data_IF_734022739864
#
_entry.id   IF_734022739864
#
_cell.length_a   1.000
_cell.length_b   1.000
_cell.length_c   1.000
_cell.angle_alpha   90.00
_cell.angle_beta   90.00
_cell.angle_gamma   90.00
#
_symmetry.space_group_name_H-M   'P 1'
#
loop_
_entity.id
_entity.type
_entity.pdbx_description
1 polymer ?
#
# COMPACT_ATOMS: atom_id res chain seq x y z
N UNK A 1 3.36 -1.37 24.55
CA UNK A 1 2.62 -0.39 25.85
C UNK A 1 1.59 -1.36 26.74
N UNK A 2 1.62 -0.69 27.73
CA UNK A 2 0.82 -1.14 28.74
C UNK A 2 -0.87 -1.17 28.42
N UNK A 3 -1.81 -1.01 29.45
CA UNK A 3 -3.03 -0.35 29.14
C UNK A 3 -3.05 0.80 28.61
N UNK A 4 -3.05 0.97 27.58
CA UNK A 4 -3.10 1.89 26.59
C UNK A 4 -3.63 1.54 24.76
N UNK A 5 -4.89 1.98 24.45
CA UNK A 5 -5.72 1.71 23.14
C UNK A 5 -5.20 1.96 21.84
N UNK A 6 -5.22 3.50 21.68
CA UNK A 6 -4.38 4.05 20.28
C UNK A 6 -2.84 3.54 20.46
N UNK A 7 -2.31 4.30 21.25
CA UNK A 7 -0.76 3.95 21.37
C UNK A 7 -0.59 2.84 22.81
N UNK A 8 -0.49 1.61 22.74
CA UNK A 8 0.16 0.94 20.98
C UNK A 8 -0.88 -0.43 20.77
N UNK A 9 -1.98 -0.87 21.24
CA UNK A 9 -2.92 -1.62 20.97
C UNK A 9 -3.37 -1.68 19.32
N UNK A 10 -3.60 -0.50 19.13
CA UNK A 10 -4.28 -0.16 17.73
C UNK A 10 -3.32 -1.00 16.71
N UNK A 11 -2.12 -0.75 16.78
CA UNK A 11 -1.53 -1.21 15.65
C UNK A 11 -0.98 -3.32 15.63
N UNK A 12 -1.42 -3.60 16.71
CA UNK A 12 -1.53 -4.78 16.73
C UNK A 12 -2.56 -5.58 16.18
N UNK A 13 -3.68 -5.03 16.32
CA UNK A 13 -5.16 -5.10 16.28
C UNK A 13 -5.14 -5.21 14.95
N UNK A 14 -5.03 -3.77 13.84
CA UNK A 14 -4.27 -3.91 12.54
C UNK A 14 -4.08 -5.19 12.05
N UNK A 15 -2.32 -5.13 12.55
CA UNK A 15 -1.38 -5.80 11.90
C UNK A 15 -2.19 -7.48 11.91
N UNK A 16 -2.89 -7.83 13.26
CA UNK A 16 -3.62 -9.07 12.90
C UNK A 16 -4.18 -9.56 12.58
N UNK A 17 -5.63 -7.99 11.92
CA UNK A 17 -6.63 -8.29 11.18
C UNK A 17 -5.85 -8.44 9.17
N UNK A 18 -5.14 -7.88 9.36
CA UNK A 18 -4.15 -7.63 8.08
C UNK A 18 -3.50 -8.93 7.49
N UNK A 19 -3.12 -9.36 8.91
CA UNK A 19 -2.85 -10.61 8.21
C UNK A 19 -3.63 -11.79 7.72
N UNK A 20 -4.86 -11.75 8.22
CA UNK A 20 -6.12 -12.57 8.10
C UNK A 20 -6.18 -12.01 6.90
N UNK A 21 -6.27 -10.77 6.09
CA UNK A 21 -6.80 -10.38 4.84
C UNK A 21 -5.71 -11.00 3.95
N UNK A 22 -4.47 -10.23 3.95
CA UNK A 22 -3.26 -11.51 3.16
C UNK A 22 -3.71 -12.81 3.40
N UNK A 23 -4.00 -12.84 3.85
CA UNK A 23 -3.60 -14.89 4.14
C UNK A 23 -4.58 -15.61 3.38
N UNK A 24 -5.80 -14.64 3.24
CA UNK A 24 -7.06 -14.74 1.99
C UNK A 24 -6.41 -14.49 0.79
N UNK A 25 -5.34 -14.22 -0.04
CA UNK A 25 -5.09 -14.20 -1.37
C UNK A 25 -5.19 -15.48 -1.79
N UNK A 26 -5.22 -15.55 -2.73
CA UNK A 26 -5.03 -16.99 -3.69
C UNK A 26 -3.67 -16.76 -4.32
N UNK A 27 -3.30 -15.79 -4.80
CA UNK A 27 -1.95 -15.12 -5.46
C UNK A 27 -1.04 -14.09 -4.80
N UNK A 28 -0.06 -13.91 -4.26
CA UNK A 28 0.75 -13.28 -3.88
C UNK A 28 2.30 -13.42 -4.88
N UNK A 29 2.42 -11.80 -5.40
CA UNK A 29 4.12 -11.78 -5.87
C UNK A 29 4.94 -11.51 -4.79
N UNK A 30 4.96 -10.99 -3.50
CA UNK A 30 5.73 -10.87 -2.28
C UNK A 30 5.45 -11.57 -1.45
N UNK A 31 6.65 -12.00 -0.65
CA UNK A 31 6.49 -12.43 0.91
C UNK A 31 6.61 -11.49 1.78
N UNK A 32 5.00 -11.71 2.77
CA UNK A 32 4.81 -10.83 3.39
C UNK A 32 5.19 -11.16 5.44
N UNK A 33 6.32 -10.40 5.95
CA UNK A 33 6.97 -10.67 7.29
C UNK A 33 5.63 -9.14 8.11
N UNK A 34 5.61 -9.78 9.02
CA UNK A 34 4.94 -9.41 10.26
C UNK A 34 5.24 -9.48 11.57
N UNK A 35 5.85 -8.41 12.15
CA UNK A 35 6.49 -7.94 13.09
C UNK A 35 5.68 -7.32 14.16
N UNK A 36 5.99 -8.01 15.26
CA UNK A 36 5.24 -7.38 16.86
C UNK A 36 6.91 -7.72 17.46
N UNK A 37 6.93 -6.19 18.19
CA UNK A 37 8.53 -6.76 19.03
C UNK A 37 8.38 -5.08 20.15
N UNK A 38 9.02 -5.27 20.96
CA UNK A 38 9.41 -4.12 21.92
C UNK A 38 9.73 -2.99 21.11
N UNK A 39 8.83 -1.45 21.06
CA UNK A 39 9.49 -0.65 20.64
C UNK A 39 11.27 -0.16 20.62
N UNK A 40 12.00 -0.09 19.79
CA UNK A 40 13.57 0.31 19.88
C UNK A 40 14.39 -0.97 20.44
N UNK A 41 14.17 -1.19 21.26
CA UNK A 41 15.37 -2.86 21.42
C UNK A 41 14.56 -3.88 20.34
N UNK A 42 13.44 -3.85 20.80
CA UNK A 42 12.84 -5.39 20.01
C UNK A 42 13.24 -5.06 18.06
N UNK A 43 12.96 -4.16 17.43
CA UNK A 43 13.41 -3.48 16.33
C UNK A 43 15.06 -3.35 15.64
N UNK A 44 15.85 -3.32 16.93
CA UNK A 44 16.66 -3.11 16.72
C UNK A 44 17.49 -4.54 17.03
N UNK A 45 17.10 -5.17 17.89
CA UNK A 45 17.26 -7.19 17.73
C UNK A 45 17.05 -7.80 16.44
N UNK A 46 15.90 -7.40 16.38
CA UNK A 46 15.13 -7.97 14.68
C UNK A 46 15.91 -7.56 13.56
N UNK A 47 16.60 -6.43 13.59
CA UNK A 47 17.75 -5.61 12.51
C UNK A 47 19.08 -6.08 12.87
N UNK A 48 19.28 -6.52 13.99
CA UNK A 48 20.72 -7.16 14.04
C UNK A 48 21.10 -8.60 14.01
N UNK A 49 19.87 -9.42 13.48
CA UNK A 49 19.29 -11.19 13.17
C UNK A 49 18.93 -10.60 11.62
N UNK A 50 18.00 -9.44 10.93
CA UNK A 50 17.46 -9.76 9.61
C UNK A 50 18.11 -8.81 9.18
N UNK A 51 18.73 -7.74 9.68
CA UNK A 51 18.91 -6.51 8.58
C UNK A 51 19.48 -7.04 7.05
N UNK A 52 20.10 -7.54 7.71
CA UNK A 52 20.65 -8.05 5.84
C UNK A 52 20.35 -8.06 4.95
N UNK A 53 19.37 -9.09 5.12
CA UNK A 53 18.46 -10.03 4.57
C UNK A 53 17.53 -9.02 3.78
N UNK A 54 16.71 -7.98 4.55
CA UNK A 54 15.65 -6.97 4.28
C UNK A 54 16.65 -5.79 3.42
N UNK A 55 17.83 -5.51 3.72
CA UNK A 55 18.65 -4.72 2.82
C UNK A 55 18.39 -5.08 1.73
N UNK A 56 18.63 -6.41 1.31
CA UNK A 56 18.50 -6.80 -0.20
C UNK A 56 17.26 -7.13 -0.74
N UNK A 57 15.94 -7.38 0.28
CA UNK A 57 15.07 -8.03 -0.30
C UNK A 57 13.61 -7.67 -0.60
N UNK A 58 13.41 -6.10 0.84
CA UNK A 58 12.54 -5.77 1.04
C UNK A 58 11.94 -4.68 -0.21
N UNK A 59 11.00 -5.13 -0.55
CA UNK A 59 10.16 -3.65 -1.79
C UNK A 59 9.88 -2.66 -0.63
N UNK A 60 9.20 -2.78 0.40
CA UNK A 60 8.40 -1.74 1.19
C UNK A 60 8.32 -2.04 2.24
N UNK A 61 7.96 -1.27 3.06
CA UNK A 61 6.91 -1.72 4.43
C UNK A 61 6.19 -0.22 5.24
N UNK A 62 6.00 -0.90 6.40
CA UNK A 62 5.25 0.26 7.52
C UNK A 62 5.50 -0.05 8.57
N UNK A 63 5.40 1.01 9.60
CA UNK A 63 5.17 0.91 10.86
C UNK A 63 3.85 1.13 11.38
N UNK A 64 2.80 0.47 11.86
CA UNK A 64 1.20 0.83 12.08
C UNK A 64 1.22 1.70 13.34
N UNK A 65 1.27 2.36 13.60
CA UNK A 65 1.26 2.99 15.09
C UNK A 65 -0.56 4.07 15.49
N UNK A 66 -1.20 3.93 16.36
CA UNK A 66 -1.91 4.74 16.65
C UNK A 66 -2.82 4.66 15.83
N UNK A 67 -3.17 3.85 15.15
CA UNK A 67 -4.40 3.41 14.09
C UNK A 67 -6.06 3.72 14.26
N UNK A 68 -5.96 4.08 15.87
CA UNK A 68 -7.68 3.57 16.01
C UNK A 68 -8.42 4.55 16.41
N UNK A 69 -7.97 5.77 16.56
CA UNK A 69 -8.81 6.91 16.87
C UNK A 69 -9.46 7.30 15.57
N UNK A 70 -10.47 8.65 15.44
CA UNK A 70 -11.41 9.10 14.72
C UNK A 70 -10.86 10.01 13.40
N UNK A 71 -9.48 10.15 13.72
CA UNK A 71 -8.60 10.74 12.71
C UNK A 71 -8.80 10.10 11.24
N UNK A 72 -8.14 10.98 9.93
CA UNK A 72 -8.78 10.69 8.69
C UNK A 72 -7.15 9.83 8.72
N UNK A 73 -6.85 8.33 8.19
CA UNK A 73 -5.93 7.24 7.79
C UNK A 73 -4.32 8.49 6.82
N UNK A 74 -3.38 9.11 7.80
CA UNK A 74 -2.63 9.53 7.41
C UNK A 74 -0.82 8.96 7.16
N UNK A 75 -0.11 9.76 6.76
CA UNK A 75 1.09 8.97 6.14
C UNK A 75 2.14 9.76 6.88
N UNK A 76 3.18 9.32 7.28
CA UNK A 76 4.83 9.54 7.80
C UNK A 76 5.76 8.74 6.46
N UNK A 77 6.50 9.88 5.86
CA UNK A 77 7.08 9.29 4.89
C UNK A 77 8.81 8.65 5.12
N UNK A 78 8.68 7.48 3.96
CA UNK A 78 10.18 7.01 4.44
C UNK A 78 11.55 8.31 4.64
N UNK A 79 12.41 7.75 4.64
CA UNK A 79 13.69 8.54 4.99
C UNK A 79 13.97 9.44 3.43
N UNK A 80 13.49 8.46 2.33
CA UNK A 80 13.91 8.91 0.72
C UNK A 80 12.98 9.49 0.46
N UNK A 81 11.81 9.43 0.71
CA UNK A 81 10.95 10.35 0.68
C UNK A 81 9.54 9.40 -0.85
N UNK A 82 10.59 8.76 -1.29
CA UNK A 82 10.03 8.31 -3.02
C UNK A 82 9.99 6.89 -2.83
N UNK A 83 10.21 6.25 -2.17
CA UNK A 83 10.43 4.28 -2.33
C UNK A 83 9.05 4.12 -3.04
N UNK A 84 9.01 2.89 -2.97
CA UNK A 84 7.40 1.82 -3.25
C UNK A 84 6.74 1.88 -2.14
N UNK A 85 6.85 2.01 -1.10
CA UNK A 85 6.30 2.20 0.14
C UNK A 85 5.28 3.81 0.28
N UNK A 86 6.15 4.80 -0.05
CA UNK A 86 5.69 6.12 -0.25
C UNK A 86 4.83 6.64 -1.36
N UNK A 87 5.30 5.67 -2.64
CA UNK A 87 4.26 5.82 -3.59
C UNK A 87 2.52 5.21 -3.52
N UNK A 88 3.09 3.78 -2.68
CA UNK A 88 1.45 2.78 -2.37
C UNK A 88 0.41 3.62 -1.71
N UNK A 89 1.43 4.01 -0.44
CA UNK A 89 0.77 4.67 0.47
C UNK A 89 0.24 6.08 0.00
N UNK A 90 0.45 6.84 -0.46
CA UNK A 90 0.19 8.23 -1.00
C UNK A 90 -0.89 8.24 -2.40
N UNK A 91 -0.80 6.95 -3.23
CA UNK A 91 -1.79 6.70 -4.43
C UNK A 91 -3.09 6.24 -3.64
N UNK A 92 -3.00 5.22 -2.02
CA UNK A 92 -4.45 4.95 -1.50
C UNK A 92 -5.20 6.45 -1.14
N UNK A 93 -3.92 7.04 0.11
CA UNK A 93 -4.62 8.33 0.49
C UNK A 93 -5.29 9.48 -0.26
N UNK A 94 -4.69 9.64 -1.13
CA UNK A 94 -5.27 10.29 -2.35
C UNK A 94 -6.79 10.12 -2.83
N UNK A 95 -6.91 8.72 -3.10
CA UNK A 95 -8.22 8.10 -3.57
C UNK A 95 -9.35 7.80 -2.48
N UNK A 96 -8.72 7.48 -1.35
CA UNK A 96 -9.68 7.26 -0.02
C UNK A 96 -9.78 8.32 1.11
N UNK A 97 -9.18 9.28 1.14
CA UNK A 97 -8.95 10.55 2.30
C UNK A 97 -9.42 11.62 1.15
N UNK A 98 -9.87 12.74 2.42
CA UNK A 98 -10.10 13.98 1.71
C UNK A 98 -8.91 14.83 2.76
N UNK A 99 -8.66 14.70 3.61
CA UNK A 99 -8.29 15.37 4.77
C UNK A 99 -6.97 14.43 5.33
N UNK A 100 -6.15 13.78 4.50
CA UNK A 100 -5.07 13.11 5.60
C UNK A 100 -3.86 14.04 5.68
N UNK A 101 -3.55 13.74 6.73
CA UNK A 101 -2.35 14.45 6.57
C UNK A 101 -1.03 13.57 6.09
N UNK A 102 0.04 14.62 5.93
CA UNK A 102 1.33 13.89 6.12
C UNK A 102 2.17 14.61 6.73
N UNK A 103 3.36 13.50 7.37
CA UNK A 103 4.81 14.14 7.62
C UNK A 103 5.97 13.68 7.03
N UNK A 104 6.89 14.53 6.85
CA UNK A 104 8.65 14.63 6.51
C UNK A 104 8.79 13.60 7.28
N UNK A 105 9.80 12.66 7.00
CA UNK A 105 10.63 11.82 7.71
C UNK A 105 11.77 12.49 9.02
N UNK A 106 11.00 12.32 10.30
CA UNK A 106 12.01 13.20 11.31
C UNK A 106 12.51 11.36 11.94
N UNK A 107 14.17 11.30 12.21
CA UNK A 107 14.22 10.40 13.35
C UNK A 107 13.61 9.95 14.43
N UNK A 108 12.41 10.66 14.76
CA UNK A 108 11.54 10.51 16.02
C UNK A 108 10.42 9.82 16.08
N UNK A 109 9.86 9.63 17.35
CA UNK A 109 8.74 8.99 17.04
C UNK A 109 8.41 7.42 17.50
N UNK A 110 8.96 6.72 16.15
CA UNK A 110 8.43 5.00 16.41
C UNK A 110 9.77 4.41 16.21
N UNK A 111 9.45 2.80 15.53
CA UNK A 111 10.72 2.16 14.93
C UNK A 111 11.43 2.49 13.87
N UNK A 112 10.80 3.43 12.95
CA UNK A 112 11.33 3.77 11.56
C UNK A 112 12.42 4.47 11.89
N UNK A 113 12.96 4.83 13.00
CA UNK A 113 14.06 5.91 13.49
C UNK A 113 15.12 4.93 13.27
N UNK A 114 14.94 3.28 13.45
CA UNK A 114 16.10 2.33 13.54
C UNK A 114 16.11 1.31 12.06
N UNK A 115 14.70 0.93 11.74
CA UNK A 115 14.50 0.92 10.20
C UNK A 115 15.32 1.90 9.05
N UNK A 116 15.19 2.75 8.99
CA UNK A 116 15.85 3.95 8.12
C UNK A 116 16.91 4.36 8.62
N UNK A 117 17.44 4.12 9.45
CA UNK A 117 19.32 4.64 9.97
C UNK A 117 19.97 4.36 8.76
N UNK A 118 21.40 5.55 8.97
CA UNK A 118 21.83 4.97 7.79
C UNK A 118 22.40 3.93 7.30
N UNK A 119 22.74 2.89 8.05
CA UNK A 119 23.03 1.85 7.64
C UNK A 119 22.01 0.49 6.96
N UNK A 120 21.09 0.81 7.32
CA UNK A 120 20.01 -0.01 6.59
C UNK A 120 18.79 1.02 5.95
N UNK A 121 18.83 1.96 5.97
CA UNK A 121 17.91 2.52 4.89
C UNK A 121 16.82 2.12 4.28
N UNK A 122 15.92 1.89 5.30
CA UNK A 122 14.86 0.66 4.88
C UNK A 122 14.12 1.55 3.73
N UNK A 123 12.94 0.65 3.03
CA UNK A 123 11.59 1.82 1.84
C UNK A 123 10.72 1.24 2.66
N UNK A 124 10.58 1.94 4.30
CA UNK A 124 9.31 2.05 4.87
C UNK A 124 8.95 3.44 5.66
N UNK A 125 7.46 3.55 6.02
CA UNK A 125 7.19 4.43 6.69
C UNK A 125 6.52 4.46 7.68
N UNK A 126 5.78 5.45 7.87
CA UNK A 126 4.59 4.80 9.13
C UNK A 126 2.80 5.39 8.97
N UNK A 127 2.08 4.77 8.89
CA UNK A 127 0.68 4.98 8.67
C UNK A 127 0.08 5.07 10.66
N UNK A 128 -0.39 5.42 10.57
CA UNK A 128 -1.03 6.44 11.82
C UNK A 128 -2.27 7.30 10.99
N UNK A 129 -3.25 7.38 11.87
CA UNK A 129 -4.86 8.09 12.20
C UNK A 129 -4.11 9.89 12.97
N UNK A 130 -4.21 9.71 14.05
CA UNK A 130 -3.46 10.40 14.55
C UNK A 130 -2.44 10.45 14.90
N UNK A 131 -1.16 11.27 14.69
CA UNK A 131 0.33 11.05 15.13
C UNK A 131 0.48 10.80 16.39
N UNK A 132 2.01 9.94 17.31
CA UNK A 132 1.88 10.42 18.77
C UNK A 132 2.61 11.80 18.71
N UNK A 133 1.95 11.71 20.29
CA UNK A 133 1.84 13.42 20.97
C UNK A 133 1.53 14.26 20.40
N UNK A 134 0.46 14.03 19.30
CA UNK A 134 -0.60 15.09 18.57
C UNK A 134 -2.03 14.40 18.76
N UNK A 135 -2.40 14.24 19.84
CA UNK A 135 -3.70 14.14 20.61
C UNK A 135 -3.34 14.32 22.49
N UNK A 136 -4.54 14.61 22.67
CA UNK A 136 -4.02 14.98 24.30
C UNK A 136 -4.07 13.68 25.05
N UNK A 137 -4.66 12.63 24.65
CA UNK A 137 -5.15 11.58 25.15
C UNK A 137 -3.59 10.67 25.37
N UNK A 138 -2.56 11.17 24.89
CA UNK A 138 -1.44 10.19 24.55
C UNK A 138 -0.54 10.11 25.65
N UNK A 139 -0.30 8.92 26.07
CA UNK A 139 0.39 8.60 27.57
C UNK A 139 -0.11 8.73 28.39
N UNK A 140 -1.73 9.24 28.34
CA UNK A 140 -2.30 9.07 29.95
C UNK A 140 -3.45 7.85 29.70
N UNK A 141 -3.88 7.74 30.81
CA UNK A 141 -5.07 7.02 31.28
C UNK A 141 -6.40 6.84 30.11
N UNK A 142 -6.75 8.37 29.62
CA UNK A 142 -7.76 8.57 28.82
C UNK A 142 -7.30 8.18 27.14
N UNK A 143 -6.21 7.21 27.00
CA UNK A 143 -5.67 6.31 25.65
C UNK A 143 -6.43 5.30 25.68
N UNK A 144 -7.89 4.99 26.05
CA UNK A 144 -8.52 4.01 26.32
C UNK A 144 -9.69 3.10 25.23
N UNK A 145 -10.64 2.07 25.81
CA UNK A 145 -11.25 1.46 25.17
C UNK A 145 -12.19 2.90 24.30
N UNK A 146 -12.36 3.53 25.16
CA UNK A 146 -13.37 4.97 24.50
C UNK A 146 -13.47 5.98 23.73
N UNK A 147 -11.87 5.97 23.49
CA UNK A 147 -10.51 6.55 22.28
C UNK A 147 -10.77 6.37 21.53
N UNK A 148 -10.78 5.06 21.48
CA UNK A 148 -10.38 4.29 19.74
C UNK A 148 -12.11 4.36 19.19
N UNK A 149 -12.11 3.93 18.44
CA UNK A 149 -13.49 3.21 16.82
C UNK A 149 -13.27 2.06 16.16
N UNK A 150 -13.81 1.29 16.52
CA UNK A 150 -13.77 -0.34 15.75
C UNK A 150 -13.51 -0.01 14.45
N UNK A 151 -14.69 0.91 13.64
CA UNK A 151 -15.15 1.15 12.59
C UNK A 151 -13.58 1.97 11.96
N UNK A 152 -13.28 2.22 12.82
CA UNK A 152 -11.86 2.92 12.17
C UNK A 152 -10.95 2.37 12.28
N UNK A 153 -11.09 1.23 13.56
CA UNK A 153 -9.81 0.23 13.02
C UNK A 153 -9.86 -0.76 11.99
N UNK A 154 -11.15 -0.95 11.81
CA UNK A 154 -11.63 -1.65 10.16
C UNK A 154 -11.24 -1.05 8.82
N UNK A 155 -11.87 0.23 8.62
CA UNK A 155 -11.14 1.26 7.87
C UNK A 155 -9.84 1.19 7.73
N UNK A 156 -8.84 1.15 8.55
CA UNK A 156 -7.62 0.58 8.83
C UNK A 156 -7.20 0.22 7.89
N UNK A 157 -7.61 -1.23 8.46
CA UNK A 157 -7.42 -2.59 7.96
C UNK A 157 -7.49 -2.47 6.38
N UNK A 158 -8.39 -2.02 6.07
CA UNK A 158 -9.18 -1.75 4.71
C UNK A 158 -8.30 -1.05 3.84
N UNK A 159 -7.84 0.21 3.83
CA UNK A 159 -6.97 0.74 3.18
C UNK A 159 -5.63 0.44 2.95
N UNK A 160 -5.09 -0.42 4.51
CA UNK A 160 -3.63 -0.45 4.62
C UNK A 160 -3.80 -2.29 3.30
N UNK A 161 -4.64 -2.51 3.64
CA UNK A 161 -5.07 -3.87 2.75
C UNK A 161 -5.25 -3.09 0.99
N UNK A 162 -5.43 -2.35 0.91
CA UNK A 162 -5.41 -1.40 -0.49
C UNK A 162 -3.84 -1.08 -1.02
N UNK A 163 -3.11 -0.81 0.31
CA UNK A 163 -1.75 -0.74 -0.37
C UNK A 163 -1.11 -1.41 -0.45
N UNK A 164 -1.51 -2.63 0.38
CA UNK A 164 -0.95 -4.06 -0.39
C UNK A 164 -1.24 -4.44 -1.35
N UNK A 165 -2.86 -4.05 -1.71
CA UNK A 165 -3.07 -4.67 -2.88
C UNK A 165 -2.47 -3.80 -4.63
N UNK A 166 -1.88 -2.40 -4.10
CA UNK A 166 -1.66 -1.67 -4.50
C UNK A 166 0.12 -1.98 -5.06
N UNK A 167 0.54 -2.46 -4.41
CA UNK A 167 2.33 -3.17 -4.15
C UNK A 167 2.64 -4.29 -5.44
N UNK A 168 1.34 -4.75 -5.06
CA UNK A 168 1.67 -6.31 -5.33
C UNK A 168 1.12 -5.85 -6.99
N UNK A 169 0.64 -4.77 -7.09
CA UNK A 169 0.44 -4.06 -8.65
C UNK A 169 1.47 -3.03 -9.10
N UNK A 170 2.65 -3.25 -8.71
CA UNK A 170 3.38 -1.85 -8.59
C UNK A 170 3.97 -2.36 -9.85
N UNK A 171 4.59 -3.08 -10.31
CA UNK A 171 5.82 -3.27 -11.38
C UNK A 171 5.57 -3.21 -12.45
N UNK A 172 5.74 -3.03 -13.68
CA UNK A 172 5.97 -2.94 -14.85
C UNK A 172 5.28 -3.99 -15.60
N UNK A 173 4.24 -3.60 -16.77
CA UNK A 173 3.95 -5.21 -17.46
C UNK A 173 4.54 -5.12 -18.96
N UNK A 174 4.18 -6.20 -19.31
CA UNK A 174 4.96 -6.64 -20.66
C UNK A 174 4.24 -7.37 -21.65
N UNK A 175 3.27 -6.40 -22.14
CA UNK A 175 2.55 -7.23 -23.33
C UNK A 175 3.50 -8.21 -24.60
N UNK A 176 2.79 -9.22 -24.39
CA UNK A 176 3.14 -10.08 -25.63
C UNK A 176 3.00 -9.85 -26.93
N UNK A 177 2.06 -8.87 -27.19
CA UNK A 177 2.46 -8.11 -28.48
C UNK A 177 3.25 -6.35 -28.59
N UNK A 178 3.72 -6.51 -29.00
CA UNK A 178 4.72 -4.51 -28.76
C UNK A 178 4.56 -3.95 -30.01
N UNK A 179 4.52 -4.65 -31.08
CA UNK A 179 4.07 -3.86 -32.59
C UNK A 179 2.43 -3.85 -33.17
N UNK A 180 2.40 -2.41 -32.95
CA UNK A 180 0.87 -1.80 -33.02
C UNK A 180 -0.29 -2.79 -32.07
N UNK A 181 -1.50 -2.25 -32.08
CA UNK A 181 -2.52 -2.57 -31.08
C UNK A 181 -2.82 -4.18 -31.49
N UNK A 182 -3.12 -5.19 -30.14
CA UNK A 182 -3.47 -6.15 -30.39
C UNK A 182 -5.29 -6.14 -31.09
N UNK A 183 -5.57 -7.18 -31.24
CA UNK A 183 -7.14 -7.34 -32.16
C UNK A 183 -7.97 -7.89 -30.71
N UNK A 184 -8.15 -6.97 -30.37
CA UNK A 184 -9.09 -7.38 -28.92
C UNK A 184 -10.32 -8.08 -29.03
N UNK A 185 -11.23 -8.31 -30.17
CA UNK A 185 -12.61 -8.30 -30.70
C UNK A 185 -12.62 -10.22 -30.62
N UNK A 186 -11.87 -10.31 -31.20
CA UNK A 186 -11.06 -12.62 -31.33
C UNK A 186 -11.34 -12.83 -29.89
N UNK A 187 -10.43 -11.64 -28.99
CA UNK A 187 -10.65 -12.54 -27.74
C UNK A 187 -11.67 -12.30 -26.84
N UNK A 188 -12.73 -11.64 -26.99
CA UNK A 188 -13.66 -11.12 -26.45
C UNK A 188 -13.48 -10.00 -25.35
N UNK A 189 -12.66 -9.08 -26.06
CA UNK A 189 -12.04 -8.12 -24.96
C UNK A 189 -12.59 -6.99 -25.84
N UNK A 190 -13.61 -6.87 -27.04
CA UNK A 190 -14.09 -6.08 -27.38
C UNK A 190 -15.15 -6.35 -27.83
N UNK A 191 -16.10 -5.16 -27.26
CA UNK A 191 -17.98 -5.08 -27.36
C UNK A 191 -17.77 -4.59 -28.72
N UNK A 192 -19.76 -5.21 -29.28
CA UNK A 192 -19.98 -4.43 -30.37
C UNK A 192 -19.98 -2.80 -30.05
N UNK A 193 -19.64 -1.50 -30.44
CA UNK A 193 -19.83 -0.25 -29.70
C UNK A 193 -20.64 0.73 -31.27
N UNK A 194 -21.50 -0.39 -32.23
CA UNK A 194 -22.00 0.35 -32.74
C UNK A 194 -23.18 1.01 -31.76
N UNK A 195 -23.58 2.52 -32.33
CA UNK A 195 -24.12 3.81 -31.87
C UNK A 195 -23.64 4.86 -30.48
N UNK A 196 -22.33 4.56 -30.10
CA UNK A 196 -21.81 5.12 -29.01
C UNK A 196 -21.25 6.32 -29.72
N UNK A 197 -21.54 7.54 -28.68
CA UNK A 197 -20.63 8.48 -29.31
C UNK A 197 -19.25 8.59 -29.01
N UNK A 198 -18.53 7.28 -28.57
CA UNK A 198 -16.81 7.71 -28.27
C UNK A 198 -16.65 5.99 -27.67
N UNK A 199 -15.56 5.58 -27.44
CA UNK A 199 -15.26 4.46 -26.92
C UNK A 199 -15.01 4.11 -25.36
N UNK A 200 -16.02 3.49 -24.73
CA UNK A 200 -16.00 3.40 -23.55
C UNK A 200 -15.08 2.84 -22.90
N UNK A 201 -14.87 3.81 -21.34
CA UNK A 201 -13.63 3.67 -20.25
C UNK A 201 -12.80 2.48 -20.04
N UNK A 202 -13.67 1.48 -20.14
CA UNK A 202 -13.38 0.14 -19.80
C UNK A 202 -11.73 -0.05 -21.16
N UNK A 203 -12.42 -0.08 -22.22
CA UNK A 203 -11.95 -0.06 -23.52
C UNK A 203 -10.40 0.73 -23.74
N UNK A 204 -10.53 1.99 -23.33
CA UNK A 204 -9.65 3.06 -23.60
C UNK A 204 -8.56 2.58 -22.35
N UNK A 205 -9.49 2.59 -21.07
CA UNK A 205 -8.26 1.37 -20.25
C UNK A 205 -7.15 0.54 -20.89
N UNK A 206 -7.73 -0.65 -21.22
CA UNK A 206 -7.51 -2.16 -21.74
C UNK A 206 -6.37 -1.44 -22.80
N UNK A 207 -6.54 -0.17 -23.66
CA UNK A 207 -5.80 -0.17 -24.79
C UNK A 207 -4.81 0.63 -24.02
N UNK A 208 -4.85 1.64 -23.26
CA UNK A 208 -3.97 2.20 -21.98
C UNK A 208 -2.50 1.22 -21.22
N UNK A 209 -3.28 -0.09 -20.77
CA UNK A 209 -2.44 -0.79 -20.38
C UNK A 209 -1.48 -1.14 -21.57
N UNK A 210 -2.25 -1.54 -22.45
CA UNK A 210 -0.96 -2.41 -23.41
C UNK A 210 -0.44 -1.82 -24.03
N UNK A 211 -0.48 -0.54 -24.44
CA UNK A 211 0.23 0.51 -24.81
C UNK A 211 1.81 0.86 -23.89
N UNK A 212 1.15 1.27 -22.62
CA UNK A 212 2.39 1.13 -21.79
C UNK A 212 2.91 0.39 -20.98
N UNK A 213 2.72 -1.26 -21.68
CA UNK A 213 3.14 -2.40 -21.28
C UNK A 213 4.19 -3.03 -21.89
N UNK A 214 5.14 -2.12 -22.00
CA UNK A 214 6.70 -2.35 -22.26
C UNK A 214 7.87 -2.78 -21.36
N UNK A 215 7.59 -3.04 -20.20
CA UNK A 215 8.65 -3.83 -19.32
C UNK A 215 9.34 -2.25 -18.50
N UNK A 216 8.97 -1.14 -18.72
CA UNK A 216 9.24 0.27 -18.08
C UNK A 216 8.66 0.66 -17.15
N UNK A 217 7.28 1.23 -17.43
CA UNK A 217 6.39 2.12 -17.01
C UNK A 217 5.59 1.77 -15.97
N UNK A 218 6.12 1.57 -14.63
CA UNK A 218 5.47 1.32 -13.25
C UNK A 218 3.82 1.51 -13.44
N UNK A 219 3.33 0.14 -12.87
CA UNK A 219 1.85 0.57 -13.60
C UNK A 219 0.92 1.73 -12.58
N UNK A 220 1.42 1.78 -11.54
CA UNK A 220 1.10 3.24 -10.58
C UNK A 220 1.44 4.49 -11.38
N UNK A 221 2.57 4.29 -11.89
CA UNK A 221 2.82 5.86 -12.82
C UNK A 221 1.57 5.63 -14.09
N UNK A 222 1.26 4.98 -14.50
CA UNK A 222 0.13 4.69 -15.49
C UNK A 222 -1.39 5.47 -14.75
N UNK A 223 -1.85 4.37 -13.82
CA UNK A 223 -3.06 5.11 -12.35
C UNK A 223 -2.79 6.51 -12.36
N UNK A 224 -1.96 6.72 -11.96
CA UNK A 224 -1.61 8.26 -11.58
C UNK A 224 -1.80 9.07 -12.93
N UNK A 225 -1.34 9.06 -14.21
CA UNK A 225 -1.53 9.78 -15.33
C UNK A 225 -2.79 9.75 -15.50
N UNK A 226 -3.91 8.67 -15.54
CA UNK A 226 -4.97 8.51 -15.64
C UNK A 226 -6.05 8.70 -15.02
N UNK A 227 -5.94 8.63 -13.78
CA UNK A 227 -6.43 9.20 -12.32
C UNK A 227 -7.24 7.67 -12.49
N UNK A 228 -6.45 6.17 -13.00
CA UNK A 228 -7.13 5.59 -11.80
C UNK A 228 -6.84 4.95 -10.33
N UNK A 229 -8.00 4.21 -9.93
CA UNK A 229 -7.49 3.72 -8.64
C UNK A 229 -6.72 2.43 -9.16
N UNK A 230 -5.59 2.09 -8.73
CA UNK A 230 -4.66 1.04 -8.77
C UNK A 230 -5.53 -0.45 -8.43
N UNK A 231 -5.77 -0.85 -7.52
CA UNK A 231 -6.20 -1.71 -7.10
C UNK A 231 -7.74 -2.49 -8.05
N UNK A 232 -8.53 -1.64 -8.32
CA UNK A 232 -9.28 -1.83 -9.31
C UNK A 232 -9.26 -2.38 -10.87
N UNK A 233 -8.13 -1.96 -11.43
CA UNK A 233 -7.15 -2.83 -11.98
C UNK A 233 -6.96 -3.95 -12.48
N UNK A 234 -7.22 -4.80 -11.04
CA UNK A 234 -6.47 -5.99 -10.87
C UNK A 234 -7.22 -6.96 -11.76
N UNK A 235 -8.69 -6.90 -11.92
CA UNK A 235 -9.65 -7.50 -12.96
C UNK A 235 -9.15 -7.06 -14.07
N UNK A 236 -8.67 -6.12 -14.96
CA UNK A 236 -8.49 -5.81 -15.74
C UNK A 236 -6.90 -6.92 -16.18
N UNK A 237 -6.24 -6.87 -15.40
CA UNK A 237 -5.07 -7.28 -15.87
C UNK A 237 -4.92 -8.58 -15.69
N UNK A 238 -5.54 -9.58 -15.23
CA UNK A 238 -6.31 -11.05 -15.10
C UNK A 238 -6.97 -11.39 -15.99
N UNK A 239 -7.60 -10.10 -16.74
CA UNK A 239 -8.20 -10.72 -18.13
C UNK A 239 -6.92 -10.53 -19.05
N UNK A 240 -6.66 -9.55 -19.51
CA UNK A 240 -5.48 -9.50 -20.48
C UNK A 240 -4.71 -10.40 -20.33
N UNK A 241 -4.00 -11.20 -18.89
CA UNK A 241 -3.38 -12.28 -18.64
C UNK A 241 -3.96 -13.29 -19.54
N UNK A 242 -5.70 -13.65 -19.09
CA UNK A 242 -5.99 -14.78 -19.10
C UNK A 242 -6.00 -15.05 -21.76
N UNK A 243 -6.31 -13.90 -21.67
CA UNK A 243 -6.46 -13.14 -22.77
C UNK A 243 -4.53 -13.88 -24.24
N UNK A 244 -3.87 -13.46 -23.15
CA UNK A 244 -2.78 -14.14 -23.73
C UNK A 244 -1.83 -12.60 -23.99
N UNK A 245 -2.21 -11.24 -23.37
CA UNK A 245 -2.04 -10.39 -23.94
C UNK A 245 -0.73 -9.53 -22.94
N UNK A 246 -0.34 -9.88 -21.52
CA UNK A 246 0.58 -9.30 -20.68
C UNK A 246 1.39 -10.81 -20.57
N UNK A 247 2.31 -11.10 -20.04
CA UNK A 247 2.95 -12.10 -19.59
C UNK A 247 2.54 -12.43 -18.06
N UNK A 248 3.27 -13.66 -18.06
CA UNK A 248 3.32 -13.48 -15.93
C UNK A 248 3.59 -12.40 -15.38
#
# INVERSE_FOLDING_TARGET
>A
HPSMANNELSGPLVLAFLYKRIQALTERKYTYRFVLAPETIGALCFLADRGTHLKENMLAGYVLSCCGDRAPLSYKFSRRGDTTADKAAMHVLRHREKNFKTWAFDPTGSDERQYCSPGFNLPLGVIARSAYSDYPEYHTSLDNRDFISFDHLADTVDQVFEIVKTIELFEPLRGTIQMGEPQLGYRGLYTDLSGLPGPPEFLLRRKRILNFADGSTPLIDLAERYGYYLPDLQEEIQLLRRAGLIGE
#
